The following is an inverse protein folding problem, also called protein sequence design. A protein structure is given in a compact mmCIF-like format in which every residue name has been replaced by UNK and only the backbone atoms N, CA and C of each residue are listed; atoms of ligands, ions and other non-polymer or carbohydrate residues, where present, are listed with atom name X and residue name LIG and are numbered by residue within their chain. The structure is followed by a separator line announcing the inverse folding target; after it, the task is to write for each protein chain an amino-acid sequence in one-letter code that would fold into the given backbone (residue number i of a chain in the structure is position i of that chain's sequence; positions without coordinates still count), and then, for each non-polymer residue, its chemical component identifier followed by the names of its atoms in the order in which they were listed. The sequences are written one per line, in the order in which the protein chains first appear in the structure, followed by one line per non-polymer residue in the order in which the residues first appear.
data_IF_080905782962
#
_entry.id   IF_080905782962
#
_cell.length_a   1.000
_cell.length_b   1.000
_cell.length_c   1.000
_cell.angle_alpha   90.00
_cell.angle_beta   90.00
_cell.angle_gamma   90.00
#
_symmetry.space_group_name_H-M   'P 1'
#
loop_
_entity.id
_entity.type
_entity.pdbx_description
1 polymer ?
#
# COMPACT_ATOMS: atom_id res chain seq x y z
N UNK A 1 -1.03 23.47 14.97
CA UNK A 1 -0.40 22.51 13.51
C UNK A 1 -1.39 22.91 12.41
N UNK A 2 -1.13 23.38 11.26
CA UNK A 2 -2.32 23.80 10.33
C UNK A 2 -2.07 22.45 9.11
N UNK A 3 -2.92 21.95 8.53
CA UNK A 3 -2.95 21.02 7.81
C UNK A 3 -2.84 21.91 6.13
N UNK A 4 -2.19 21.14 5.29
CA UNK A 4 -2.54 21.88 4.04
C UNK A 4 -3.38 21.54 3.51
N UNK A 5 -3.90 22.38 2.57
CA UNK A 5 -5.05 21.87 1.67
C UNK A 5 -4.59 21.00 0.40
N UNK A 6 -5.38 20.63 -0.47
CA UNK A 6 -4.93 19.61 -1.70
C UNK A 6 -4.03 20.66 -2.68
N UNK A 7 -5.06 21.91 -2.85
CA UNK A 7 -4.46 22.75 -4.19
C UNK A 7 -2.95 23.21 -3.47
N UNK A 8 -2.69 23.69 -1.62
CA UNK A 8 -1.35 24.24 -1.63
C UNK A 8 -0.59 22.98 -1.63
N UNK A 9 -1.00 21.61 -1.54
CA UNK A 9 0.37 20.54 -1.65
C UNK A 9 0.21 20.52 -2.94
N UNK A 10 -0.55 20.62 -4.23
CA UNK A 10 -0.49 20.49 -5.38
C UNK A 10 0.46 21.51 -6.03
N UNK A 11 0.55 22.85 -5.36
CA UNK A 11 1.61 23.27 -6.12
C UNK A 11 2.93 23.85 -5.41
N UNK A 12 2.78 22.58 -4.40
CA UNK A 12 3.98 23.07 -3.55
C UNK A 12 5.36 21.91 -4.00
N UNK A 13 6.45 22.16 -4.13
CA UNK A 13 7.95 21.51 -5.07
C UNK A 13 7.69 19.77 -4.42
N UNK A 14 7.99 20.25 -3.02
CA UNK A 14 8.07 19.11 -2.57
C UNK A 14 6.75 17.85 -1.86
N UNK A 15 5.39 18.43 -1.56
CA UNK A 15 4.31 17.95 -0.98
C UNK A 15 4.07 17.49 -2.27
N UNK A 16 3.70 17.65 -3.10
CA UNK A 16 2.97 17.14 -4.69
C UNK A 16 4.16 15.97 -4.46
N UNK A 17 5.12 15.10 -4.73
CA UNK A 17 5.51 14.25 -4.62
C UNK A 17 5.55 13.18 -4.16
N UNK A 18 4.42 13.38 -2.68
CA UNK A 18 3.56 12.27 -2.42
C UNK A 18 2.83 11.95 -3.10
N UNK A 19 2.51 10.20 -3.46
CA UNK A 19 1.44 9.71 -3.94
C UNK A 19 0.47 10.15 -3.86
N UNK A 20 -0.57 10.52 -4.59
CA UNK A 20 -2.35 10.82 -4.31
C UNK A 20 -2.74 9.61 -3.35
N UNK A 21 -2.26 8.19 -4.20
CA UNK A 21 -2.73 7.47 -3.42
C UNK A 21 -2.80 7.14 -2.01
N UNK A 22 -1.28 7.62 -1.73
CA UNK A 22 -0.71 7.35 -0.66
C UNK A 22 -1.02 8.54 0.12
N UNK A 23 -1.38 9.56 -0.09
CA UNK A 23 -2.28 10.90 0.38
C UNK A 23 -3.41 10.25 1.09
N UNK A 24 -4.34 9.85 -0.05
CA UNK A 24 -5.65 9.74 0.62
C UNK A 24 -5.70 8.28 1.64
N UNK A 25 -4.51 7.83 1.60
CA UNK A 25 -4.76 6.28 2.95
C UNK A 25 -4.96 6.95 3.93
N UNK A 26 -5.92 5.58 4.75
CA UNK A 26 -6.37 6.03 5.97
C UNK A 26 -5.69 5.58 7.21
N UNK A 27 -4.17 4.73 6.66
CA UNK A 27 -3.24 4.22 7.53
C UNK A 27 -2.28 5.23 7.86
N UNK A 28 -2.28 6.27 6.81
CA UNK A 28 -1.60 7.17 6.89
C UNK A 28 -1.85 8.61 7.45
N UNK A 29 -1.86 9.16 5.69
CA UNK A 29 -1.91 10.76 5.95
C UNK A 29 -3.38 11.32 6.14
N UNK A 30 -4.29 10.11 5.51
CA UNK A 30 -5.97 10.43 5.68
C UNK A 30 -6.02 12.24 5.34
N UNK A 31 -5.73 12.15 3.64
CA UNK A 31 -5.49 13.69 3.11
C UNK A 31 -5.25 14.62 3.87
N UNK A 32 -4.35 14.68 5.32
CA UNK A 32 -3.60 15.36 5.77
C UNK A 32 -1.95 15.26 5.86
N UNK A 33 -1.64 16.73 5.17
CA UNK A 33 -0.14 17.45 5.18
C UNK A 33 0.41 18.35 6.36
N UNK A 34 0.60 17.50 7.45
CA UNK A 34 0.70 18.53 8.05
C UNK A 34 2.21 19.95 8.09
N UNK A 35 1.78 20.89 8.22
CA UNK A 35 2.31 22.19 7.71
C UNK A 35 4.17 22.13 8.17
N UNK A 36 4.06 21.99 9.43
CA UNK A 36 5.49 21.82 10.30
C UNK A 36 6.11 20.58 9.42
N UNK A 37 5.90 19.73 8.62
CA UNK A 37 6.93 18.95 7.84
C UNK A 37 7.64 19.47 6.86
N UNK A 38 7.19 20.77 6.65
CA UNK A 38 7.61 21.78 5.07
C UNK A 38 9.07 21.88 5.39
N UNK A 39 9.56 22.64 6.67
CA UNK A 39 11.00 22.99 6.87
C UNK A 39 11.96 21.57 6.47
N UNK A 40 11.28 20.39 6.97
CA UNK A 40 12.09 19.15 7.29
C UNK A 40 11.98 18.94 5.98
N UNK A 41 10.92 18.87 4.74
CA UNK A 41 11.19 18.42 3.52
C UNK A 41 11.98 19.39 2.67
N UNK A 42 12.21 20.14 2.97
CA UNK A 42 12.71 21.54 2.08
C UNK A 42 14.39 21.81 1.92
N UNK A 43 15.10 21.01 3.15
CA UNK A 43 16.43 20.75 2.86
C UNK A 43 16.56 20.31 1.61
N UNK A 44 18.56 20.62 1.79
CA UNK A 44 18.72 20.30 0.48
C UNK A 44 19.55 19.11 0.49
N UNK A 45 20.21 19.24 1.56
CA UNK A 45 21.57 17.71 2.05
C UNK A 45 21.04 17.06 3.09
N UNK A 46 21.78 15.55 2.91
CA UNK A 46 21.37 14.71 4.38
C UNK A 46 21.64 15.76 5.38
N UNK A 47 23.07 16.13 5.45
CA UNK A 47 23.73 16.55 7.10
C UNK A 47 22.19 17.77 7.24
N UNK A 48 22.08 18.81 6.52
CA UNK A 48 20.89 19.80 6.46
C UNK A 48 19.57 18.61 7.04
N UNK A 49 19.05 18.22 6.77
CA UNK A 49 17.89 17.20 6.83
C UNK A 49 18.10 16.40 8.62
N UNK A 50 18.97 16.00 8.80
CA UNK A 50 19.54 15.41 10.18
C UNK A 50 19.81 16.80 11.05
N UNK A 51 20.20 17.50 10.87
CA UNK A 51 20.90 18.83 11.33
C UNK A 51 19.17 19.52 11.88
N UNK A 52 18.25 19.54 10.88
CA UNK A 52 16.55 19.91 11.18
C UNK A 52 15.70 19.74 12.04
N UNK A 53 15.55 17.79 11.74
CA UNK A 53 15.60 17.17 12.62
C UNK A 53 15.78 17.08 14.38
N UNK A 54 17.13 17.16 14.65
CA UNK A 54 17.61 17.58 16.10
C UNK A 54 16.37 18.47 16.70
N UNK A 55 16.33 19.18 16.06
CA UNK A 55 15.20 20.93 16.88
C UNK A 55 14.09 20.42 16.56
N UNK A 56 13.28 19.24 15.65
CA UNK A 56 12.57 18.84 15.17
C UNK A 56 11.69 18.66 16.52
N UNK A 57 10.20 19.27 16.82
CA UNK A 57 9.92 19.09 17.84
C UNK A 57 8.69 17.82 17.07
N UNK A 58 9.49 16.42 17.65
CA UNK A 58 8.38 15.41 17.54
C UNK A 58 6.86 15.00 17.84
N UNK A 59 6.20 14.52 16.61
CA UNK A 59 5.03 13.77 16.90
C UNK A 59 4.67 12.98 17.67
N UNK A 60 3.86 13.33 18.85
CA UNK A 60 3.57 12.28 19.95
C UNK A 60 2.81 10.53 18.81
N UNK A 61 1.96 10.69 18.13
CA UNK A 61 1.37 9.93 17.53
C UNK A 61 1.93 8.80 16.46
N UNK A 62 1.91 7.35 16.32
CA UNK A 62 2.94 6.92 15.39
C UNK A 62 2.91 7.17 14.24
N UNK A 63 1.38 6.95 13.79
CA UNK A 63 1.23 7.11 12.10
C UNK A 63 1.45 8.71 11.66
N UNK A 64 1.59 9.96 12.57
CA UNK A 64 1.97 11.44 12.57
C UNK A 64 3.89 10.84 12.16
N UNK A 65 4.40 10.60 12.67
CA UNK A 65 5.94 9.62 12.98
C UNK A 65 5.88 8.87 10.98
N UNK A 66 5.06 8.62 11.07
CA UNK A 66 5.11 7.41 9.71
C UNK A 66 5.00 8.48 8.43
N UNK A 67 4.36 9.26 8.65
CA UNK A 67 3.27 10.30 7.70
C UNK A 67 5.25 11.19 7.42
N UNK A 68 5.55 11.80 8.44
CA UNK A 68 7.16 12.30 8.60
C UNK A 68 7.97 11.72 7.95
N UNK A 69 8.50 10.69 7.98
CA UNK A 69 9.05 9.97 7.48
C UNK A 69 9.08 9.53 5.43
N UNK A 70 7.65 9.21 5.46
CA UNK A 70 7.06 8.89 4.32
C UNK A 70 7.47 10.05 3.13
N UNK A 71 7.09 11.07 3.90
CA UNK A 71 7.10 12.96 3.28
C UNK A 71 8.36 12.88 2.98
N UNK A 72 9.42 13.05 4.04
CA UNK A 72 10.96 13.03 4.23
C UNK A 72 11.59 12.63 2.63
N UNK A 73 11.25 11.31 2.83
CA UNK A 73 11.70 10.03 1.79
C UNK A 73 11.60 10.66 0.33
N UNK A 74 10.19 10.79 0.12
CA UNK A 74 9.67 11.43 -0.97
C UNK A 74 10.16 11.85 -1.34
N UNK A 75 10.44 13.40 -0.20
CA UNK A 75 10.90 14.62 -0.98
C UNK A 75 12.78 14.52 -1.12
N UNK A 76 13.36 13.54 -0.47
CA UNK A 76 14.60 13.11 -0.81
C UNK A 76 15.14 12.01 -1.32
N UNK A 77 14.55 11.71 -2.02
CA UNK A 77 14.50 10.15 -2.66
C UNK A 77 15.70 10.05 -3.03
N UNK A 78 16.67 10.36 -2.64
CA UNK A 78 18.49 9.67 -3.19
C UNK A 78 18.94 9.22 -1.45
N UNK A 79 18.32 9.53 -0.43
CA UNK A 79 18.78 8.48 0.53
C UNK A 79 18.85 7.38 0.97
N UNK A 80 19.95 7.13 1.01
CA UNK A 80 20.82 5.84 1.41
C UNK A 80 20.27 4.55 1.97
N UNK A 81 20.28 3.49 2.17
CA UNK A 81 19.15 2.66 2.74
C UNK A 81 19.90 2.90 4.26
N UNK A 82 20.90 2.89 4.60
CA UNK A 82 21.71 3.38 6.16
C UNK A 82 21.00 4.59 6.22
N UNK A 83 20.91 5.89 5.38
CA UNK A 83 20.24 6.65 5.90
C UNK A 83 18.73 6.92 6.44
N UNK A 84 17.64 5.79 5.79
CA UNK A 84 16.32 5.57 5.92
C UNK A 84 16.67 5.37 7.24
N UNK A 85 17.24 4.31 7.57
CA UNK A 85 17.37 3.83 9.12
C UNK A 85 17.77 4.55 10.05
N UNK A 86 19.02 5.47 9.63
CA UNK A 86 19.10 6.34 10.66
C UNK A 86 17.48 7.56 10.85
N UNK A 87 17.22 7.73 9.88
CA UNK A 87 15.76 8.25 9.65
C UNK A 87 14.90 8.13 10.96
N UNK A 88 14.21 6.61 10.34
CA UNK A 88 13.65 5.80 11.09
C UNK A 88 14.06 5.82 12.69
N UNK A 89 15.28 5.95 13.33
CA UNK A 89 15.55 5.67 14.22
C UNK A 89 15.69 7.25 15.21
N UNK A 90 16.18 8.56 14.45
CA UNK A 90 15.86 9.37 14.56
C UNK A 90 14.55 10.31 15.20
N UNK A 91 13.66 9.68 14.12
CA UNK A 91 12.20 10.33 14.67
C UNK A 91 11.50 9.61 15.40
N UNK A 92 12.14 8.37 16.18
CA UNK A 92 11.75 6.98 16.92
C UNK A 92 10.17 6.60 16.34
N UNK A 93 10.72 5.97 15.11
CA UNK A 93 9.99 5.05 14.88
C UNK A 93 10.16 3.49 15.27
N UNK A 94 8.78 2.65 15.83
CA UNK A 94 9.35 1.23 16.20
C UNK A 94 9.54 0.14 14.89
N UNK A 95 10.36 -0.13 15.11
CA UNK A 95 10.82 -1.26 14.07
C UNK A 95 9.16 -2.18 13.59
N UNK A 96 7.83 -2.13 13.37
CA UNK A 96 7.11 -2.30 13.30
C UNK A 96 6.86 -1.15 12.41
N UNK A 97 6.68 -0.04 12.81
CA UNK A 97 6.58 1.15 12.12
C UNK A 97 7.14 1.57 10.66
N UNK A 98 8.36 1.46 11.47
CA UNK A 98 9.19 1.10 10.19
C UNK A 98 9.59 0.49 8.96
N UNK A 99 8.80 -0.91 9.49
CA UNK A 99 8.13 -1.82 8.08
C UNK A 99 7.11 -1.80 7.20
N UNK A 100 6.50 -1.40 8.03
CA UNK A 100 5.16 -0.82 7.45
C UNK A 100 5.53 0.22 6.82
N UNK A 101 5.70 1.25 6.98
CA UNK A 101 6.26 2.84 5.68
C UNK A 101 7.21 1.85 4.84
N UNK A 102 8.36 0.96 5.24
CA UNK A 102 9.22 0.62 4.09
C UNK A 102 8.33 0.09 3.09
N UNK A 103 7.24 -0.77 3.28
CA UNK A 103 6.44 -1.79 2.81
C UNK A 103 5.88 -0.78 1.88
N UNK A 104 5.53 0.09 2.35
CA UNK A 104 4.19 1.14 1.44
C UNK A 104 5.74 1.56 0.48
N UNK A 105 6.19 2.14 0.50
CA UNK A 105 7.59 3.31 -0.02
C UNK A 105 8.00 2.18 -1.03
N UNK A 106 7.98 0.46 -1.02
CA UNK A 106 8.31 -0.41 -1.77
C UNK A 106 9.41 -0.58 -2.42
N UNK A 107 10.39 0.15 -1.81
CA UNK A 107 11.77 0.64 -1.88
C UNK A 107 12.78 -0.79 -2.01
N UNK A 108 13.38 -1.64 -2.96
CA UNK A 108 13.60 -2.93 -2.52
C UNK A 108 15.20 -2.80 -2.41
N UNK A 109 16.05 -1.79 -2.12
CA UNK A 109 16.99 -1.36 -1.44
C UNK A 109 17.03 -1.60 -0.13
N UNK A 110 15.40 -0.71 0.70
CA UNK A 110 15.31 -0.42 1.66
C UNK A 110 15.27 -1.59 2.16
N UNK A 111 14.53 -2.73 1.53
CA UNK A 111 13.43 -3.52 2.03
C UNK A 111 14.58 -4.84 2.07
N UNK A 112 15.63 -4.80 1.29
CA UNK A 112 16.50 -5.93 1.70
C UNK A 112 17.37 -5.31 2.71
N UNK A 113 17.66 -4.37 3.12
CA UNK A 113 18.22 -4.15 3.96
C UNK A 113 17.83 -4.03 5.44
N UNK A 114 16.29 -3.53 5.56
CA UNK A 114 15.76 -3.53 6.73
C UNK A 114 15.38 -4.98 7.41
N UNK A 115 14.93 -5.98 6.52
CA UNK A 115 14.85 -7.45 6.96
C UNK A 115 15.65 -8.35 7.70
N UNK A 116 17.31 -7.85 7.24
CA UNK A 116 18.09 -8.43 7.56
C UNK A 116 18.82 -7.49 8.84
N UNK A 117 18.46 -6.48 9.39
CA UNK A 117 18.63 -5.74 10.90
C UNK A 117 18.19 -6.57 11.69
N UNK A 118 19.03 -6.44 13.12
CA UNK A 118 18.66 -7.13 14.09
C UNK A 118 17.47 -6.91 14.92
N UNK A 119 16.70 -7.57 15.02
CA UNK A 119 15.39 -7.46 15.75
C UNK A 119 13.71 -7.80 14.91
N UNK A 120 14.31 -7.32 13.73
CA UNK A 120 13.45 -7.22 12.53
C UNK A 120 12.57 -8.68 12.26
N UNK A 121 13.41 -9.59 12.25
CA UNK A 121 12.76 -11.18 12.09
C UNK A 121 11.66 -11.18 13.00
N UNK A 122 11.85 -11.11 14.15
CA UNK A 122 10.55 -10.99 15.37
C UNK A 122 9.72 -10.75 15.12
N UNK A 123 10.22 -9.01 14.40
CA UNK A 123 8.68 -8.24 14.91
C UNK A 123 8.04 -8.50 13.06
N UNK A 124 8.40 -9.52 12.20
CA UNK A 124 8.23 -9.93 11.31
C UNK A 124 7.10 -11.32 11.37
N UNK A 125 7.47 -12.53 11.90
CA UNK A 125 7.30 -13.37 12.86
C UNK A 125 6.11 -12.93 13.44
N UNK A 126 5.63 -12.28 14.36
CA UNK A 126 4.70 -11.91 15.10
C UNK A 126 3.41 -11.30 14.63
N UNK A 127 4.04 -10.68 13.07
CA UNK A 127 2.84 -9.98 12.52
C UNK A 127 2.95 -10.16 11.42
N UNK A 128 3.16 -11.47 10.67
CA UNK A 128 3.65 -11.84 9.50
C UNK A 128 1.96 -11.64 8.02
N UNK A 129 1.12 -11.57 8.96
CA UNK A 129 0.19 -11.81 7.87
C UNK A 129 -0.28 -10.35 7.98
N UNK A 130 -0.24 -9.65 9.21
CA UNK A 130 -0.23 -8.22 8.68
C UNK A 130 0.08 -7.19 7.31
N UNK A 131 1.82 -7.63 7.64
CA UNK A 131 2.72 -7.36 6.71
C UNK A 131 2.47 -8.33 5.11
N UNK A 132 1.91 -9.44 5.22
CA UNK A 132 1.58 -9.86 3.79
C UNK A 132 0.29 -8.84 3.09
N UNK A 133 -0.91 -8.93 4.30
CA UNK A 133 -1.90 -7.84 3.61
C UNK A 133 -1.75 -6.46 3.37
N UNK A 134 -0.38 -5.75 3.74
CA UNK A 134 0.23 -4.50 3.51
C UNK A 134 0.89 -4.89 2.46
N UNK A 135 1.64 -5.48 2.32
CA UNK A 135 2.51 -6.15 1.09
C UNK A 135 1.34 -5.95 -0.47
N UNK A 136 0.51 -6.95 0.15
CA UNK A 136 -0.32 -7.13 -1.06
C UNK A 136 -1.20 -6.26 -1.90
N UNK A 137 -1.34 -4.94 -0.46
CA UNK A 137 -2.15 -3.99 -0.54
C UNK A 137 -1.11 -2.82 -1.40
N UNK A 138 0.16 -2.71 -1.16
CA UNK A 138 1.10 -1.32 -1.80
C UNK A 138 1.26 -2.02 -3.01
N UNK A 139 1.15 -3.29 -3.45
CA UNK A 139 2.14 -3.87 -4.49
C UNK A 139 3.63 -4.08 -4.61
N UNK A 140 3.88 -4.50 -3.11
CA UNK A 140 5.03 -5.04 -2.31
C UNK A 140 5.45 -6.43 -2.57
N UNK A 141 5.47 -6.86 -4.47
CA UNK A 141 5.63 -8.57 -4.23
C UNK A 141 6.87 -9.15 -3.61
N UNK A 142 7.91 -8.26 -3.36
CA UNK A 142 9.12 -8.97 -2.84
C UNK A 142 9.20 -8.99 -1.70
N UNK A 143 8.47 -8.17 -1.25
CA UNK A 143 8.14 -8.23 0.76
C UNK A 143 7.12 -9.36 0.50
N UNK A 144 6.13 -9.23 -0.23
CA UNK A 144 4.96 -10.73 -0.70
C UNK A 144 5.63 -12.10 -0.55
N UNK A 145 6.66 -12.16 -1.27
CA UNK A 145 7.23 -13.38 -1.60
C UNK A 145 8.04 -13.89 -0.67
N UNK A 146 9.08 -12.62 -0.04
CA UNK A 146 9.65 -13.02 1.27
C UNK A 146 8.60 -13.21 2.37
N UNK A 147 7.59 -12.94 2.79
CA UNK A 147 6.90 -13.17 3.79
C UNK A 147 5.97 -14.98 3.77
N UNK A 148 6.11 -14.83 2.14
CA UNK A 148 5.32 -16.26 2.40
C UNK A 148 6.46 -17.41 1.86
N UNK A 149 7.17 -17.33 1.76
CA UNK A 149 8.51 -18.45 1.60
C UNK A 149 9.42 -18.44 3.55
N UNK A 150 8.28 -17.39 4.45
CA UNK A 150 8.52 -17.76 5.96
C UNK A 150 7.61 -18.86 6.19
N UNK A 151 6.50 -18.22 5.95
CA UNK A 151 5.10 -18.93 6.29
C UNK A 151 5.49 -20.44 5.45
N UNK A 152 4.62 -21.52 6.33
CA UNK A 152 4.01 -22.71 6.06
C UNK A 152 3.01 -22.65 4.89
N UNK A 153 3.16 -24.06 4.16
CA UNK A 153 1.91 -23.90 3.00
C UNK A 153 0.49 -23.42 3.73
N UNK A 154 0.14 -24.31 4.53
CA UNK A 154 -1.26 -24.50 5.44
C UNK A 154 -1.69 -23.08 5.26
N UNK A 155 -0.60 -21.41 6.03
CA UNK A 155 -0.24 -20.96 7.05
C UNK A 155 -0.35 -19.63 5.50
N UNK A 156 0.20 -19.59 4.24
CA UNK A 156 0.05 -19.36 3.10
C UNK A 156 -1.45 -19.07 2.26
N UNK A 157 -2.09 -20.27 2.76
CA UNK A 157 -3.22 -20.55 2.03
C UNK A 157 -4.18 -19.81 3.02
N UNK A 158 -4.31 -19.90 4.25
CA UNK A 158 -4.93 -19.19 5.51
C UNK A 158 -4.58 -17.55 4.85
N UNK A 159 -3.57 -16.96 4.62
CA UNK A 159 -3.12 -15.64 4.51
C UNK A 159 -3.74 -15.13 3.47
N UNK A 160 -3.96 -16.07 2.40
CA UNK A 160 -4.39 -16.08 0.94
C UNK A 160 -5.97 -15.36 1.22
N UNK A 161 -6.33 -16.49 2.04
CA UNK A 161 -7.89 -16.88 1.98
C UNK A 161 -8.64 -15.97 2.70
N UNK A 162 -8.23 -15.70 3.75
CA UNK A 162 -8.39 -14.46 4.75
C UNK A 162 -9.31 -12.75 4.49
N UNK A 163 -10.29 -12.97 5.24
CA UNK A 163 -11.18 -11.90 4.52
C UNK A 163 -11.95 -12.18 3.62
N UNK A 164 -12.19 -13.16 3.09
CA UNK A 164 -12.80 -13.81 1.86
C UNK A 164 -12.17 -13.03 0.70
N UNK A 165 -10.89 -13.39 0.43
CA UNK A 165 -10.12 -12.81 -0.27
C UNK A 165 -9.55 -11.66 0.07
N UNK A 166 -9.50 -10.63 1.02
CA UNK A 166 -8.99 -9.21 1.34
C UNK A 166 -7.47 -8.76 0.36
N UNK A 167 -6.80 -9.68 0.67
CA UNK A 167 -5.78 -9.19 0.38
C UNK A 167 -5.66 -9.09 -1.38
N UNK A 168 -6.26 -10.32 -2.06
CA UNK A 168 -6.44 -9.97 -3.80
C UNK A 168 -7.41 -8.98 -4.24
N UNK A 169 -8.58 -8.62 -3.29
CA UNK A 169 -9.46 -7.42 -3.77
C UNK A 169 -8.65 -5.72 -3.70
N UNK A 170 -7.63 -6.29 -2.62
CA UNK A 170 -6.86 -4.56 -2.26
C UNK A 170 -5.51 -4.47 -3.50
N UNK A 171 -5.13 -5.63 -3.55
CA UNK A 171 -3.94 -5.42 -4.84
C UNK A 171 -4.61 -5.08 -6.15
N UNK A 172 -6.41 -5.49 -6.27
CA UNK A 172 -7.25 -5.24 -7.61
C UNK A 172 -7.28 -3.71 -7.57
N UNK A 173 -8.12 -3.69 -6.63
CA UNK A 173 -8.48 -2.19 -5.86
C UNK A 173 -7.50 -0.75 -6.75
N UNK A 174 -5.75 -1.35 -5.92
CA UNK A 174 -4.83 -0.67 -6.32
C UNK A 174 -4.04 -1.26 -7.45
N UNK A 175 -4.42 -2.12 -8.25
CA UNK A 175 -3.81 -2.15 -9.82
C UNK A 175 -2.75 -2.81 -9.69
N UNK A 176 -2.25 -3.78 -9.07
CA UNK A 176 -1.07 -4.61 -8.62
C UNK A 176 -1.17 -6.04 -9.10
N UNK A 177 -1.17 -5.78 -10.60
CA UNK A 177 -1.37 -6.64 -11.16
C UNK A 177 -0.24 -8.32 -10.78
N UNK A 178 1.14 -7.51 -10.81
CA UNK A 178 2.04 -9.01 -10.53
C UNK A 178 1.76 -9.58 -9.08
N UNK A 179 1.11 -8.58 -8.28
CA UNK A 179 0.36 -9.08 -6.57
C UNK A 179 -0.58 -10.35 -6.97
N UNK A 180 -1.55 -10.15 -7.94
CA UNK A 180 -2.83 -10.95 -8.48
C UNK A 180 -2.09 -12.47 -8.83
N UNK A 181 -1.34 -12.10 -9.78
CA UNK A 181 -0.79 -13.00 -10.54
C UNK A 181 0.19 -13.73 -9.68
N UNK A 182 0.93 -13.56 -8.72
CA UNK A 182 1.71 -14.02 -7.70
C UNK A 182 0.29 -15.14 -6.42
N UNK A 183 -0.72 -14.24 -6.03
CA UNK A 183 -1.78 -15.05 -5.06
C UNK A 183 -2.21 -15.91 -6.24
N UNK A 184 -3.03 -15.95 -7.38
CA UNK A 184 -3.76 -17.06 -8.01
C UNK A 184 -2.55 -18.17 -8.48
N UNK A 185 -1.21 -17.74 -8.75
CA UNK A 185 -0.60 -19.17 -8.83
C UNK A 185 -0.26 -19.75 -7.64
N UNK A 186 -0.25 -19.37 -6.33
CA UNK A 186 -0.61 -19.98 -4.92
C UNK A 186 -1.34 -20.69 -4.23
N UNK A 187 -2.51 -21.09 -5.17
CA UNK A 187 -4.20 -21.55 -4.78
C UNK A 187 -4.59 -22.62 -5.97
N UNK A 188 -5.51 -23.32 -6.03
CA UNK A 188 -5.75 -24.07 -6.86
C UNK A 188 -7.18 -23.02 -7.91
N UNK A 189 -6.99 -23.24 -9.10
CA UNK A 189 -7.90 -22.88 -10.21
C UNK A 189 -9.56 -22.83 -9.37
N UNK A 190 -10.34 -23.77 -8.86
CA UNK A 190 -11.10 -23.71 -8.47
C UNK A 190 -11.40 -22.21 -7.46
N UNK A 191 -10.09 -22.49 -6.67
CA UNK A 191 -10.11 -21.31 -5.52
C UNK A 191 -9.87 -19.52 -6.30
N UNK A 192 -9.48 -19.82 -7.39
CA UNK A 192 -8.90 -18.59 -8.13
C UNK A 192 -10.49 -18.59 -8.59
N UNK A 193 -10.81 -18.73 -9.00
CA UNK A 193 -12.42 -18.74 -9.00
C UNK A 193 -13.43 -18.17 -7.67
N UNK A 194 -13.55 -18.54 -6.78
CA UNK A 194 -13.72 -18.18 -5.32
C UNK A 194 -13.37 -16.90 -5.27
N UNK A 195 -12.19 -16.33 -5.31
CA UNK A 195 -11.31 -15.59 -5.03
C UNK A 195 -11.85 -14.29 -5.95
N UNK A 196 -12.13 -14.87 -7.42
CA UNK A 196 -12.30 -13.63 -8.23
C UNK A 196 -14.24 -13.27 -8.10
N UNK A 197 -14.98 -14.46 -8.20
CA UNK A 197 -16.64 -13.97 -7.83
C UNK A 197 -16.73 -13.69 -6.10
N UNK A 198 -15.93 -13.72 -5.37
CA UNK A 198 -15.84 -12.73 -3.70
C UNK A 198 -16.51 -12.02 -4.05
N UNK A 199 -17.54 -11.36 -3.12
CA UNK A 199 -18.52 -10.27 -2.74
C UNK A 199 -18.93 -9.85 -3.92
N UNK A 200 -19.98 -10.83 -5.06
CA UNK A 200 -20.14 -10.74 -6.34
C UNK A 200 -19.16 -9.80 -7.15
N UNK A 201 -18.32 -10.65 -7.14
CA UNK A 201 -17.18 -9.87 -8.24
C UNK A 201 -16.39 -8.72 -7.91
N UNK A 202 -16.54 -8.22 -6.55
CA UNK A 202 -16.15 -7.10 -6.04
C UNK A 202 -14.66 -6.66 -6.76
N UNK A 203 -13.74 -7.58 -6.89
CA UNK A 203 -12.33 -7.11 -7.37
C UNK A 203 -12.46 -6.80 -8.50
N UNK A 204 -13.38 -7.24 -9.27
CA UNK A 204 -13.97 -6.78 -11.11
C UNK A 204 -14.43 -5.41 -10.65
N UNK A 205 -14.93 -5.06 -10.28
CA UNK A 205 -15.81 -3.67 -9.49
C UNK A 205 -15.29 -2.55 -9.55
N UNK A 206 -13.95 -3.04 -8.67
CA UNK A 206 -13.19 -1.87 -8.23
C UNK A 206 -11.63 -1.48 -8.86
N UNK A 207 -11.24 -2.84 -10.35
CA UNK A 207 -10.50 -2.85 -10.92
C UNK A 207 -11.32 -1.73 -12.09
N UNK A 208 -12.52 -2.03 -12.75
CA UNK A 208 -12.94 -0.98 -13.38
C UNK A 208 -13.06 0.35 -13.05
N UNK A 209 -13.59 0.28 -11.62
CA UNK A 209 -13.94 1.93 -11.20
C UNK A 209 -12.82 2.65 -11.44
N UNK A 210 -11.49 1.88 -10.92
CA UNK A 210 -10.45 2.74 -10.77
C UNK A 210 -9.63 2.53 -12.28
N UNK A 211 -10.38 1.83 -12.64
CA UNK A 211 -9.28 2.22 -14.78
C UNK A 211 -8.14 1.08 -14.84
N UNK A 212 -8.07 0.25 -14.14
CA UNK A 212 -7.06 -0.31 -14.17
C UNK A 212 -6.95 -1.84 -15.47
N UNK A 213 -6.80 -1.13 -16.49
CA UNK A 213 -7.10 -1.80 -17.69
C UNK A 213 -5.82 -3.26 -17.60
N UNK A 214 -5.15 -3.52 -17.58
CA UNK A 214 -4.56 -4.57 -16.95
C UNK A 214 -4.31 -5.42 -16.25
N UNK A 215 -5.00 -5.16 -15.34
CA UNK A 215 -6.13 -6.14 -14.36
C UNK A 215 -7.28 -6.55 -14.72
N UNK A 216 -8.08 -5.81 -15.28
CA UNK A 216 -9.08 -6.04 -15.75
C UNK A 216 -9.24 -6.79 -17.17
N UNK A 217 -8.01 -7.02 -17.82
CA UNK A 217 -7.75 -7.72 -18.81
C UNK A 217 -7.51 -9.61 -18.11
N UNK A 218 -6.61 -9.48 -16.76
CA UNK A 218 -5.77 -10.35 -16.33
C UNK A 218 -7.21 -10.97 -15.63
N UNK A 219 -8.27 -10.46 -15.00
CA UNK A 219 -9.08 -10.93 -14.26
C UNK A 219 -10.45 -11.66 -15.38
N UNK A 220 -10.29 -11.04 -16.27
CA UNK A 220 -11.38 -11.68 -17.22
C UNK A 220 -10.45 -12.76 -18.11
N UNK A 221 -9.51 -13.20 -17.84
CA UNK A 221 -8.72 -14.45 -18.68
C UNK A 221 -8.66 -15.56 -17.54
N UNK A 222 -8.52 -15.01 -16.11
CA UNK A 222 -8.71 -15.90 -15.30
C UNK A 222 -10.20 -16.88 -14.97
N UNK A 223 -11.23 -16.24 -15.62
CA UNK A 223 -12.35 -16.37 -15.02
C UNK A 223 -12.96 -17.67 -16.41
N UNK A 224 -13.85 -18.65 -15.95
CA UNK A 224 -14.95 -19.48 -16.79
C UNK A 224 -15.85 -18.94 -17.75
N UNK A 225 -16.13 -18.77 -18.62
CA UNK A 225 -17.31 -18.67 -19.42
C UNK A 225 -18.53 -18.25 -18.45
N UNK A 226 -18.43 -19.73 -17.85
CA UNK A 226 -20.12 -19.66 -16.81
C UNK A 226 -20.27 -18.57 -16.55
N UNK A 227 -19.25 -17.40 -15.68
CA UNK A 227 -19.45 -16.28 -14.82
C UNK A 227 -19.11 -15.36 -15.74
N UNK A 228 -18.61 -15.19 -16.56
CA UNK A 228 -18.69 -14.25 -17.50
C UNK A 228 -19.93 -13.53 -17.47
N UNK A 229 -20.96 -14.29 -18.12
CA UNK A 229 -22.58 -14.21 -18.07
C UNK A 229 -22.55 -13.48 -16.99
N UNK A 230 -22.10 -13.74 -15.37
CA UNK A 230 -22.65 -12.92 -14.01
C UNK A 230 -22.09 -11.69 -14.39
N UNK A 231 -20.66 -11.56 -14.74
CA UNK A 231 -20.13 -10.66 -15.20
C UNK A 231 -20.74 -9.22 -16.03
N UNK A 232 -21.00 -9.87 -17.37
CA UNK A 232 -21.76 -8.85 -17.90
C UNK A 232 -23.37 -8.77 -17.61
N UNK A 233 -24.01 -9.70 -16.92
CA UNK A 233 -25.64 -9.51 -16.31
C UNK A 233 -25.13 -8.14 -15.63
N UNK A 234 -24.20 -8.15 -14.19
CA UNK A 234 -23.53 -7.04 -13.43
C UNK A 234 -23.22 -5.68 -14.48
N UNK A 235 -22.85 -5.33 -15.51
CA UNK A 235 -22.41 -4.59 -16.35
C UNK A 235 -23.66 -4.15 -16.83
N UNK A 236 -24.67 -4.78 -17.40
CA UNK A 236 -25.09 -4.60 -18.08
C UNK A 236 -26.64 -3.95 -17.39
N UNK A 237 -26.89 -4.19 -16.43
CA UNK A 237 -27.95 -4.13 -15.29
C UNK A 237 -27.88 -3.01 -14.49
N UNK A 238 -26.61 -2.50 -14.32
CA UNK A 238 -26.64 -1.34 -13.65
C UNK A 238 -26.82 -0.17 -14.33
N UNK A 239 -28.39 -0.29 -14.83
CA UNK A 239 -28.75 1.54 -15.39
C UNK A 239 -29.16 1.95 -14.01
N UNK A 240 -27.95 2.66 -13.49
CA UNK A 240 -29.08 4.18 -12.74
C UNK A 240 -27.37 4.64 -12.29
N UNK A 241 -25.86 5.38 -13.07
CA UNK A 241 -24.97 6.17 -12.36
C UNK A 241 -25.80 7.44 -12.50
N UNK A 242 -25.54 8.44 -11.24
CA UNK A 242 -26.46 9.25 -11.57
C UNK A 242 -25.07 10.34 -12.30
N UNK A 243 -25.82 11.61 -11.85
CA UNK A 243 -25.11 12.64 -12.99
C UNK A 243 -23.95 12.93 -12.27
N UNK A 244 -23.82 12.67 -11.31
CA UNK A 244 -22.07 12.85 -10.25
C UNK A 244 -21.43 11.84 -10.46
N UNK A 245 -21.51 10.43 -10.83
CA UNK A 245 -20.92 9.54 -11.58
C UNK A 245 -21.11 8.86 -10.17
N UNK A 246 -22.09 8.40 -9.11
CA UNK A 246 -21.96 8.04 -7.65
C UNK A 246 -22.86 6.51 -7.76
N UNK A 247 -22.47 5.40 -7.74
CA UNK A 247 -23.89 4.60 -8.06
C UNK A 247 -24.30 4.47 -6.84
N UNK A 248 -25.84 4.07 -7.28
CA UNK A 248 -26.81 3.87 -6.38
C UNK A 248 -27.34 2.52 -6.10
N UNK A 249 -26.92 2.06 -4.95
CA UNK A 249 -27.25 0.83 -4.40
C UNK A 249 -28.85 0.45 -4.16
N UNK A 250 -29.55 -0.29 -4.41
CA UNK A 250 -30.94 -0.60 -4.09
C UNK A 250 -30.93 -1.04 -2.37
#
# INVERSE_FOLDING_TARGET
MRIMTEAQRLTHPQAQLIPKSLMNDFSVFRNELLDGFIPVMQTQTPEQLFACLRDFVMPQGMRERQCLWLAVVYSHPNLSKEQLVALAKQIDLSPKAYLEVSIMLNRQDNLAYVIDLPGYAEVIEQQVRAFFGLAAGYGCLGMLTYLASKASPEKLHEMITAYNFGNFRLAAENGHLEVLRYLASKVSLDKVQEMVAAYDFLAFRLVAANGHLEVLRYLLSVVYFKRYKDILYWFFNQRTVNPRGQWLYP
#
